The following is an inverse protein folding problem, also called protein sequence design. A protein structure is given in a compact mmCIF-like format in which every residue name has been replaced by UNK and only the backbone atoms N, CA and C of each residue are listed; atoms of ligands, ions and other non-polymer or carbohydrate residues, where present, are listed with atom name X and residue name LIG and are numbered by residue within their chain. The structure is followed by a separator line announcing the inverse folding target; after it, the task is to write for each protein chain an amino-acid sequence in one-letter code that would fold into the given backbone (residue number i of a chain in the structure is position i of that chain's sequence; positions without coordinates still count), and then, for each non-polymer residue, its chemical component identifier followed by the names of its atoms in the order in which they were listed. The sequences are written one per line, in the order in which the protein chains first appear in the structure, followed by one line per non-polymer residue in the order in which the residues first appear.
data_IF_942967566678
#
_entry.id   IF_942967566678
#
_cell.length_a   1.000
_cell.length_b   1.000
_cell.length_c   1.000
_cell.angle_alpha   90.00
_cell.angle_beta   90.00
_cell.angle_gamma   90.00
#
_symmetry.space_group_name_H-M   'P 1'
#
loop_
_entity.id
_entity.type
_entity.pdbx_description
1 polymer ?
#
# COMPACT_ATOMS: atom_id res chain seq x y z
N UNK A 1 -1.82 -25.22 -8.52
CA UNK A 1 -0.64 -23.98 -8.55
C UNK A 1 0.81 -24.49 -8.57
N UNK A 2 2.03 -24.76 -9.38
CA UNK A 2 2.68 -26.06 -8.59
C UNK A 2 3.49 -24.94 -7.74
N UNK A 3 3.88 -25.43 -6.65
CA UNK A 3 3.97 -25.02 -5.08
C UNK A 3 5.47 -24.20 -5.69
N UNK A 4 5.33 -22.74 -5.05
CA UNK A 4 6.26 -21.52 -5.43
C UNK A 4 7.78 -22.41 -5.46
N UNK A 5 8.81 -22.40 -5.71
CA UNK A 5 10.07 -22.63 -5.36
C UNK A 5 10.79 -21.78 -4.00
N UNK A 6 10.12 -21.01 -3.44
CA UNK A 6 10.46 -19.83 -2.80
C UNK A 6 9.34 -20.24 -1.35
N UNK A 7 9.27 -20.65 -0.32
CA UNK A 7 8.34 -20.33 0.93
C UNK A 7 7.74 -19.24 0.96
N UNK A 8 6.59 -19.12 1.32
CA UNK A 8 5.57 -18.12 1.20
C UNK A 8 5.83 -17.39 2.28
N UNK A 9 6.47 -17.66 3.55
CA UNK A 9 7.21 -17.10 4.67
C UNK A 9 8.51 -15.96 4.30
N UNK A 10 9.04 -16.64 3.14
CA UNK A 10 10.91 -16.11 2.69
C UNK A 10 9.83 -14.99 1.64
N UNK A 11 8.98 -15.24 1.00
CA UNK A 11 8.27 -14.08 -0.27
C UNK A 11 7.45 -13.23 0.65
N UNK A 12 6.70 -13.21 2.07
CA UNK A 12 6.33 -12.21 2.61
C UNK A 12 7.01 -11.21 3.37
N UNK A 13 8.85 -11.86 3.95
CA UNK A 13 9.82 -11.35 4.34
C UNK A 13 10.02 -10.55 3.49
N UNK A 14 11.00 -10.69 2.55
CA UNK A 14 11.07 -10.08 1.34
C UNK A 14 10.38 -8.81 0.84
N UNK A 15 8.77 -8.76 0.73
CA UNK A 15 7.67 -8.15 0.96
C UNK A 15 8.10 -6.80 1.68
N UNK A 16 8.22 -7.46 2.82
CA UNK A 16 8.34 -6.24 4.12
C UNK A 16 9.29 -5.30 4.16
N UNK A 17 10.49 -6.07 3.86
CA UNK A 17 11.88 -5.55 3.53
C UNK A 17 11.58 -4.57 2.55
N UNK A 18 11.11 -4.77 1.43
CA UNK A 18 11.11 -4.11 -0.05
C UNK A 18 10.16 -3.20 0.68
N UNK A 19 9.14 -2.83 1.21
CA UNK A 19 8.31 -1.86 2.13
C UNK A 19 9.11 -1.26 3.08
N UNK A 20 9.38 -1.50 3.69
CA UNK A 20 10.42 -0.64 4.67
C UNK A 20 11.61 0.35 4.20
N UNK A 21 12.37 -0.74 2.60
CA UNK A 21 13.53 0.02 2.20
C UNK A 21 13.01 1.15 1.10
N UNK A 22 11.55 1.21 0.52
CA UNK A 22 10.94 2.29 0.26
C UNK A 22 10.36 3.29 0.91
N UNK A 23 9.72 3.29 2.35
CA UNK A 23 9.50 4.23 3.26
C UNK A 23 10.67 4.83 3.78
N UNK A 24 12.03 4.33 3.96
CA UNK A 24 12.76 4.70 4.80
C UNK A 24 13.67 6.14 4.36
N UNK A 25 13.22 7.12 5.24
CA UNK A 25 13.94 8.45 5.20
C UNK A 25 15.30 8.37 4.91
N UNK A 26 15.76 7.81 5.74
CA UNK A 26 17.19 7.43 5.80
C UNK A 26 18.00 6.73 5.01
N UNK A 27 18.45 7.31 3.59
CA UNK A 27 19.24 5.82 2.41
C UNK A 27 20.47 5.05 2.85
N UNK A 28 20.83 5.13 4.43
CA UNK A 28 21.52 4.21 4.83
C UNK A 28 20.59 3.09 5.46
N UNK A 29 19.43 3.20 6.16
CA UNK A 29 18.42 2.68 6.66
C UNK A 29 17.73 1.57 5.20
N UNK A 30 17.43 2.26 4.54
CA UNK A 30 16.75 1.82 3.26
C UNK A 30 17.99 1.05 2.35
N UNK A 31 18.95 1.19 2.58
CA UNK A 31 20.35 0.02 2.11
C UNK A 31 20.18 -1.20 2.89
N UNK A 32 20.18 -1.46 4.20
CA UNK A 32 20.26 -2.16 5.33
C UNK A 32 19.19 -2.93 4.96
N UNK A 33 17.82 -2.71 4.54
CA UNK A 33 16.53 -3.28 4.57
C UNK A 33 16.61 -3.48 3.32
N UNK A 34 17.49 -2.98 1.77
CA UNK A 34 17.76 -4.00 0.63
C UNK A 34 18.64 -4.96 0.84
N UNK A 35 19.65 -4.96 1.47
CA UNK A 35 20.85 -5.74 1.53
C UNK A 35 20.32 -7.02 2.24
N UNK A 36 18.92 -6.86 3.87
CA UNK A 36 18.33 -7.91 4.07
C UNK A 36 17.53 -8.68 3.63
N UNK A 37 17.16 -8.57 2.69
CA UNK A 37 16.22 -9.28 1.68
C UNK A 37 16.89 -9.55 0.48
N UNK A 38 17.82 -9.37 0.11
CA UNK A 38 18.83 -10.07 -0.69
C UNK A 38 19.36 -11.29 -0.02
N UNK A 39 19.59 -11.21 1.44
CA UNK A 39 20.47 -12.31 2.23
C UNK A 39 19.67 -13.41 2.08
N UNK A 40 17.95 -12.76 2.39
CA UNK A 40 16.92 -13.39 3.00
C UNK A 40 16.34 -14.69 1.57
N UNK A 41 16.41 -14.00 0.54
CA UNK A 41 16.46 -14.33 -1.02
C UNK A 41 17.03 -15.09 -1.43
N UNK A 42 18.87 -14.80 -1.39
CA UNK A 42 19.64 -15.52 -1.38
C UNK A 42 20.13 -16.71 -1.10
N UNK A 43 19.38 -17.30 -0.20
CA UNK A 43 19.35 -18.42 0.41
C UNK A 43 19.28 -19.33 -0.24
N UNK A 44 18.22 -19.11 -1.22
CA UNK A 44 17.33 -19.90 -2.31
C UNK A 44 17.82 -19.62 -3.52
N UNK A 45 18.86 -18.97 -4.02
CA UNK A 45 19.04 -19.03 -5.34
C UNK A 45 18.44 -17.77 -6.14
N UNK A 46 17.73 -17.28 -5.32
CA UNK A 46 16.84 -15.97 -6.57
C UNK A 46 17.83 -14.24 -6.05
N UNK A 47 17.20 -13.31 -6.71
CA UNK A 47 17.52 -12.36 -6.41
C UNK A 47 16.00 -11.73 -6.60
N UNK A 48 16.38 -10.30 -5.64
CA UNK A 48 14.86 -9.00 -5.51
C UNK A 48 15.19 -8.17 -6.78
N UNK A 49 14.39 -7.77 -6.96
CA UNK A 49 14.53 -6.33 -7.68
C UNK A 49 12.92 -5.79 -7.47
N UNK A 50 13.08 -4.30 -6.81
CA UNK A 50 12.05 -3.21 -6.89
C UNK A 50 11.83 -2.88 -8.36
N UNK A 51 10.35 -2.86 -8.87
CA UNK A 51 10.37 -2.20 -10.32
C UNK A 51 9.45 -0.76 -9.76
N UNK A 52 9.89 0.07 -9.91
CA UNK A 52 9.42 1.48 -9.81
C UNK A 52 8.28 1.90 -9.94
N UNK A 53 8.30 1.76 -11.61
CA UNK A 53 7.27 1.83 -12.50
C UNK A 53 5.65 1.64 -12.02
N UNK A 54 5.54 0.43 -11.26
CA UNK A 54 4.38 -0.43 -10.78
C UNK A 54 4.51 -0.74 -9.40
N UNK A 55 5.50 0.19 -9.07
CA UNK A 55 5.79 -0.31 -7.93
C UNK A 55 5.76 -2.18 -7.36
N UNK A 56 6.16 -2.89 -8.19
CA UNK A 56 6.18 -4.36 -7.89
C UNK A 56 7.72 -4.71 -7.50
N UNK A 57 7.79 -5.62 -6.71
CA UNK A 57 8.63 -6.84 -5.65
C UNK A 57 8.41 -7.98 -6.94
N UNK A 58 10.19 -7.51 -7.86
CA UNK A 58 10.02 -9.07 -8.26
C UNK A 58 10.83 -9.94 -8.37
N UNK A 59 10.87 -11.31 -7.65
CA UNK A 59 11.96 -12.28 -7.26
C UNK A 59 11.94 -13.25 -8.41
N UNK A 60 12.99 -13.74 -8.65
CA UNK A 60 12.95 -14.11 -9.63
C UNK A 60 14.36 -15.19 -9.41
N UNK A 61 14.82 -16.60 -10.08
CA UNK A 61 16.02 -17.21 -9.89
C UNK A 61 17.15 -16.33 -10.36
N UNK A 62 18.40 -16.58 -9.63
CA UNK A 62 19.52 -15.67 -9.80
C UNK A 62 20.31 -16.00 -11.40
N UNK A 63 20.08 -17.34 -11.64
CA UNK A 63 20.86 -17.88 -13.27
C UNK A 63 19.75 -16.86 -14.12
N UNK A 64 19.07 -16.20 -14.05
CA UNK A 64 18.32 -15.92 -14.95
C UNK A 64 19.15 -14.07 -15.37
N UNK A 65 19.97 -13.74 -14.29
CA UNK A 65 20.68 -12.66 -14.38
C UNK A 65 22.54 -13.05 -14.68
N UNK A 66 23.06 -12.45 -15.97
CA UNK A 66 24.59 -12.35 -16.66
C UNK A 66 25.29 -11.80 -15.38
N UNK A 67 26.47 -12.08 -15.56
CA UNK A 67 27.37 -11.41 -14.42
C UNK A 67 27.57 -10.11 -14.74
N UNK A 68 26.88 -9.16 -15.55
CA UNK A 68 26.60 -7.96 -16.17
C UNK A 68 25.04 -7.49 -14.89
N UNK A 69 24.58 -8.16 -14.53
CA UNK A 69 23.40 -7.65 -13.65
C UNK A 69 21.95 -7.67 -14.47
N UNK A 70 22.31 -8.05 -15.91
CA UNK A 70 21.34 -7.84 -16.87
C UNK A 70 20.04 -9.62 -17.31
N UNK A 71 19.20 -9.25 -17.15
CA UNK A 71 18.16 -10.79 -17.17
C UNK A 71 18.75 -11.08 -18.63
N UNK A 72 18.97 -12.26 -19.19
CA UNK A 72 19.41 -13.10 -19.93
C UNK A 72 18.20 -13.92 -20.22
N UNK A 73 17.41 -13.15 -21.66
CA UNK A 73 16.03 -14.33 -21.72
C UNK A 73 16.25 -15.95 -21.94
N UNK A 74 17.74 -16.03 -22.63
CA UNK A 74 18.33 -17.67 -23.21
C UNK A 74 18.04 -18.57 -21.77
N UNK A 75 17.90 -17.81 -20.50
CA UNK A 75 18.46 -19.18 -19.18
C UNK A 75 16.59 -18.94 -18.77
N UNK A 76 16.02 -18.11 -19.55
CA UNK A 76 14.87 -18.65 -18.74
C UNK A 76 13.60 -19.88 -19.56
N UNK A 77 13.82 -20.57 -19.01
CA UNK A 77 13.50 -22.01 -19.35
C UNK A 77 11.91 -21.78 -18.97
N UNK A 78 11.45 -21.18 -17.58
CA UNK A 78 10.30 -21.14 -17.14
C UNK A 78 10.16 -19.66 -16.48
N UNK A 79 8.92 -19.29 -17.04
CA UNK A 79 8.82 -17.56 -16.41
C UNK A 79 7.98 -18.03 -14.92
N UNK A 80 6.94 -19.21 -14.85
CA UNK A 80 6.67 -19.49 -14.04
C UNK A 80 7.16 -19.54 -12.37
N UNK A 81 8.55 -19.35 -12.30
CA UNK A 81 9.39 -19.55 -11.18
C UNK A 81 9.53 -17.74 -10.44
N UNK A 82 8.90 -17.40 -11.31
CA UNK A 82 9.10 -16.00 -11.16
C UNK A 82 8.41 -15.37 -10.48
N UNK A 83 8.06 -14.94 -9.13
CA UNK A 83 7.18 -14.18 -8.30
C UNK A 83 7.32 -12.63 -8.13
N UNK A 84 5.78 -12.10 -9.21
CA UNK A 84 5.43 -10.72 -8.80
C UNK A 84 4.54 -10.76 -7.71
N UNK A 85 5.05 -9.37 -6.87
CA UNK A 85 4.21 -9.04 -5.66
C UNK A 85 4.10 -7.21 -5.75
N UNK A 86 2.85 -6.96 -5.85
CA UNK A 86 2.84 -5.44 -5.99
C UNK A 86 2.69 -5.17 -4.34
N UNK A 87 3.58 -3.83 -4.49
CA UNK A 87 3.76 -3.35 -3.41
C UNK A 87 2.89 -2.08 -3.14
N UNK A 88 2.62 -1.23 -3.57
CA UNK A 88 0.99 -0.39 -3.86
C UNK A 88 -0.40 -1.53 -4.41
N UNK A 89 -1.25 -1.23 -4.06
CA UNK A 89 -2.62 -1.63 -4.53
C UNK A 89 -2.92 -2.91 -3.84
N UNK A 90 -4.27 -2.93 -4.11
CA UNK A 90 -5.24 -4.14 -3.52
C UNK A 90 -4.57 -5.35 -2.84
N UNK A 91 -4.26 -5.59 -1.48
CA UNK A 91 -4.23 -6.18 -0.82
C UNK A 91 -4.85 -7.63 -1.03
N UNK A 92 -4.70 -9.05 -1.12
CA UNK A 92 -5.49 -10.22 -0.92
C UNK A 92 -6.90 -9.95 -0.58
N UNK A 93 -7.99 -10.82 -0.82
CA UNK A 93 -9.51 -10.20 -1.04
C UNK A 93 -9.61 -10.16 0.52
N UNK A 94 -8.88 -10.94 1.40
CA UNK A 94 -8.91 -10.72 3.14
C UNK A 94 -8.55 -9.63 3.88
N UNK A 95 -7.32 -8.94 3.31
CA UNK A 95 -6.63 -7.55 3.42
C UNK A 95 -7.77 -6.35 3.08
N UNK A 96 -8.85 -6.55 1.64
CA UNK A 96 -9.60 -5.41 1.69
C UNK A 96 -11.17 -5.52 2.30
N UNK A 97 -11.33 -6.79 2.68
CA UNK A 97 -12.15 -6.84 4.05
C UNK A 97 -12.22 -6.59 4.83
N UNK A 98 -10.66 -6.68 5.60
CA UNK A 98 -10.54 -5.77 6.81
C UNK A 98 -10.46 -4.76 6.90
N UNK A 99 -9.88 -4.15 5.93
CA UNK A 99 -9.73 -2.59 5.45
C UNK A 99 -10.71 -2.07 5.53
N UNK A 100 -12.37 -2.48 4.67
CA UNK A 100 -13.33 -2.22 4.85
C UNK A 100 -14.21 -2.03 6.24
N UNK A 101 -13.77 -3.31 6.43
CA UNK A 101 -14.82 -3.14 8.06
C UNK A 101 -13.75 -2.34 8.93
N UNK A 102 -12.32 -2.27 8.82
CA UNK A 102 -12.15 -0.93 10.28
C UNK A 102 -12.71 -0.10 9.61
N UNK A 103 -12.32 0.75 8.32
CA UNK A 103 -12.48 2.28 7.85
C UNK A 103 -13.88 2.12 8.21
N UNK A 104 -15.22 1.31 7.75
CA UNK A 104 -16.75 1.47 7.85
C UNK A 104 -17.00 1.71 9.64
N UNK A 105 -16.52 0.67 10.05
CA UNK A 105 -16.50 0.90 11.69
C UNK A 105 -16.31 2.30 12.45
N UNK A 106 -14.88 2.86 11.87
CA UNK A 106 -14.63 4.96 11.56
C UNK A 106 -15.35 5.59 11.88
N UNK A 107 -16.08 5.04 10.59
CA UNK A 107 -17.35 6.18 9.65
C UNK A 107 -18.78 6.18 10.51
N UNK A 108 -18.65 4.88 10.85
CA UNK A 108 -20.09 4.91 12.22
C UNK A 108 -19.97 5.42 13.25
N UNK A 109 -18.75 5.20 13.79
CA UNK A 109 -18.22 6.11 15.20
C UNK A 109 -18.38 7.70 14.92
N UNK A 110 -17.48 8.37 13.69
CA UNK A 110 -18.61 9.71 13.19
C UNK A 110 -19.83 10.06 12.88
N UNK A 111 -20.49 8.99 12.68
CA UNK A 111 -22.00 8.67 12.47
C UNK A 111 -22.85 9.14 13.49
N UNK A 112 -22.68 8.26 14.73
CA UNK A 112 -23.12 8.19 15.96
C UNK A 112 -22.67 9.35 16.53
N UNK A 113 -21.34 10.03 16.94
CA UNK A 113 -21.01 11.32 17.39
C UNK A 113 -20.94 12.89 17.13
N UNK A 114 -20.68 12.72 15.73
CA UNK A 114 -21.05 14.05 14.89
C UNK A 114 -22.19 14.19 13.71
N UNK A 115 -22.80 12.88 13.36
CA UNK A 115 -24.18 12.93 12.33
C UNK A 115 -23.57 13.05 10.84
N UNK A 116 -24.54 12.51 10.43
CA UNK A 116 -24.77 12.41 8.85
C UNK A 116 -23.62 12.95 8.09
N UNK A 117 -23.77 14.28 7.85
CA UNK A 117 -22.91 15.60 7.28
C UNK A 117 -21.99 15.00 7.41
N UNK A 118 -20.97 15.10 8.34
CA UNK A 118 -19.35 14.10 9.01
C UNK A 118 -19.07 12.80 7.67
N UNK A 119 -20.36 12.21 8.45
CA UNK A 119 -20.15 10.70 8.11
C UNK A 119 -20.05 10.05 6.61
N UNK A 120 -20.73 10.98 5.88
CA UNK A 120 -20.93 11.33 4.21
C UNK A 120 -19.38 11.35 4.12
N UNK A 121 -19.09 12.75 4.15
CA UNK A 121 -17.78 13.07 4.27
C UNK A 121 -16.44 11.86 4.19
N UNK A 122 -16.46 11.27 6.03
CA UNK A 122 -15.80 9.88 6.11
C UNK A 122 -16.05 8.99 5.56
N UNK A 123 -17.18 8.77 4.77
CA UNK A 123 -17.55 7.47 3.95
C UNK A 123 -16.38 7.99 2.82
N UNK A 124 -16.13 8.86 1.90
CA UNK A 124 -15.97 9.08 0.71
C UNK A 124 -14.38 8.86 0.85
N UNK A 125 -13.73 9.48 1.88
CA UNK A 125 -12.54 9.22 2.31
C UNK A 125 -11.95 7.48 2.50
N UNK A 126 -13.39 6.90 3.27
CA UNK A 126 -12.76 5.30 3.47
C UNK A 126 -13.45 4.47 1.93
N UNK A 127 -14.14 5.39 1.39
CA UNK A 127 -14.18 4.74 -0.22
C UNK A 127 -12.96 4.38 -1.23
N UNK A 128 -12.32 6.41 -0.71
CA UNK A 128 -11.33 6.26 -1.63
C UNK A 128 -9.92 5.05 -1.49
N UNK A 129 -9.74 5.09 -0.15
CA UNK A 129 -8.65 4.60 0.26
C UNK A 129 -9.16 2.94 0.22
N UNK A 130 -9.97 2.47 0.41
CA UNK A 130 -10.56 0.78 0.31
C UNK A 130 -10.12 0.66 -1.38
N UNK A 131 -10.89 1.57 -2.08
CA UNK A 131 -10.99 1.62 -3.84
C UNK A 131 -9.24 1.17 -4.22
N UNK A 132 -8.38 2.68 -3.86
CA UNK A 132 -7.60 3.33 -4.32
C UNK A 132 -5.88 2.45 -4.00
N UNK A 133 -6.10 2.10 -2.46
CA UNK A 133 -5.15 2.04 -1.74
C UNK A 133 -5.17 0.76 -1.08
N UNK A 134 -6.26 0.35 -0.49
CA UNK A 134 -6.66 -0.83 0.39
C UNK A 134 -6.15 -0.65 1.54
N UNK A 135 -6.43 0.36 2.17
CA UNK A 135 -5.46 1.18 3.49
C UNK A 135 -6.61 1.78 3.97
N UNK A 136 -5.74 1.11 5.60
CA UNK A 136 -6.86 1.87 6.63
C UNK A 136 -6.48 3.42 6.82
N UNK A 137 -7.44 4.06 7.45
CA UNK A 137 -7.35 5.44 7.97
C UNK A 137 -6.38 6.08 8.10
N UNK A 138 -5.84 5.42 9.12
CA UNK A 138 -4.67 5.63 10.56
C UNK A 138 -3.25 5.85 9.54
N UNK A 139 -3.41 5.17 8.29
CA UNK A 139 -2.02 5.13 7.63
C UNK A 139 -2.04 5.79 6.52
N UNK A 140 -3.15 6.75 6.18
CA UNK A 140 -2.65 7.01 4.76
C UNK A 140 -2.02 8.61 5.23
N UNK A 141 -0.79 8.85 4.15
CA UNK A 141 -0.12 9.78 4.23
C UNK A 141 -0.63 11.22 3.81
N UNK A 142 0.25 12.24 3.91
CA UNK A 142 -0.19 13.80 3.12
C UNK A 142 -0.49 13.21 1.71
N UNK A 143 0.64 12.87 0.64
CA UNK A 143 -0.21 12.38 -0.47
C UNK A 143 -1.08 11.77 -0.92
N UNK A 144 -1.72 10.96 0.14
CA UNK A 144 -3.31 10.46 -0.01
C UNK A 144 -4.33 11.37 0.15
N UNK A 145 -4.36 12.01 1.46
CA UNK A 145 -4.56 13.33 1.77
C UNK A 145 -4.96 14.47 0.59
N UNK A 146 -3.95 14.81 0.37
CA UNK A 146 -4.13 16.19 -0.88
C UNK A 146 -4.87 15.42 -2.01
N UNK A 147 -4.40 14.32 -2.68
CA UNK A 147 -5.21 13.44 -3.67
C UNK A 147 -6.75 13.37 -3.50
N UNK A 148 -6.98 13.02 -1.90
CA UNK A 148 -8.58 13.08 -1.87
C UNK A 148 -9.21 14.11 -2.28
N UNK A 149 -8.73 15.22 -1.23
CA UNK A 149 -9.09 16.68 -1.23
C UNK A 149 -9.23 17.03 -2.66
N UNK A 150 -8.31 17.38 -3.10
CA UNK A 150 -7.67 18.42 -4.44
C UNK A 150 -8.99 17.56 -6.07
N UNK A 151 -8.37 16.22 -5.62
CA UNK A 151 -8.68 15.24 -7.35
C UNK A 151 -9.58 14.46 -6.91
N UNK A 152 -10.59 13.60 -5.87
CA UNK A 152 -11.15 12.45 -5.66
C UNK A 152 -12.70 13.23 -5.43
N UNK A 153 -12.61 13.78 -3.93
CA UNK A 153 -13.71 14.30 -3.91
C UNK A 153 -14.30 15.19 -4.51
N UNK A 154 -13.88 16.08 -5.23
CA UNK A 154 -14.92 17.17 -5.92
C UNK A 154 -15.17 16.59 -6.96
N UNK A 155 -14.67 15.42 -7.92
CA UNK A 155 -14.74 14.67 -9.05
C UNK A 155 -15.63 13.33 -8.74
N UNK A 156 -15.65 12.68 -7.41
CA UNK A 156 -16.33 11.55 -7.17
C UNK A 156 -17.25 11.21 -5.95
N UNK A 157 -17.41 12.78 -5.17
CA UNK A 157 -17.94 12.41 -3.41
C UNK A 157 -19.29 13.15 -4.09
N UNK A 158 -19.71 14.21 -4.83
CA UNK A 158 -20.63 14.79 -5.12
C UNK A 158 -21.14 15.43 -4.24
N UNK A 159 -20.38 16.51 -3.11
CA UNK A 159 -21.03 17.00 -2.31
C UNK A 159 -22.28 17.90 -2.11
N UNK A 160 -22.69 18.14 -0.88
CA UNK A 160 -23.51 19.18 -0.96
C UNK A 160 -22.48 20.26 -0.28
N UNK A 161 -23.42 22.02 -0.24
CA UNK A 161 -21.97 22.91 -0.12
C UNK A 161 -22.09 22.68 1.75
N UNK A 162 -22.87 22.25 2.09
CA UNK A 162 -22.61 21.84 3.72
C UNK A 162 -21.54 21.22 3.90
N UNK A 163 -21.20 19.74 3.06
CA UNK A 163 -20.52 18.84 3.02
C UNK A 163 -19.34 19.13 2.58
N UNK A 164 -18.95 19.98 1.28
CA UNK A 164 -18.00 20.61 1.44
C UNK A 164 -16.91 21.78 2.47
N UNK A 165 -18.17 22.20 3.65
CA UNK A 165 -17.32 23.47 4.30
C UNK A 165 -17.00 22.45 5.17
N UNK A 166 -17.47 21.23 5.72
CA UNK A 166 -17.27 20.42 6.68
C UNK A 166 -16.15 19.68 6.27
N UNK A 167 -15.33 19.02 4.83
CA UNK A 167 -14.59 18.37 4.99
C UNK A 167 -13.36 18.58 6.03
N UNK A 168 -12.81 19.70 5.92
CA UNK A 168 -11.59 19.69 6.70
C UNK A 168 -11.80 19.08 8.29
N UNK A 169 -12.83 19.54 8.74
CA UNK A 169 -12.94 19.17 10.17
C UNK A 169 -13.28 17.86 10.00
N UNK A 170 -14.39 17.10 9.18
CA UNK A 170 -14.70 15.83 9.06
C UNK A 170 -13.96 15.05 8.61
N UNK A 171 -12.36 15.03 8.19
CA UNK A 171 -11.39 14.54 8.09
C UNK A 171 -10.17 14.30 9.41
N UNK A 172 -10.62 15.46 9.99
CA UNK A 172 -10.27 15.96 11.77
C UNK A 172 -10.78 14.60 12.45
N UNK A 173 -11.98 15.17 12.74
CA UNK A 173 -13.00 13.82 12.90
C UNK A 173 -13.11 12.20 12.79
N UNK A 174 -12.45 11.78 11.63
CA UNK A 174 -12.28 10.25 11.13
C UNK A 174 -11.38 10.12 11.70
N UNK A 175 -9.94 10.80 11.45
CA UNK A 175 -8.50 10.19 12.22
C UNK A 175 -8.59 10.20 13.42
N UNK A 176 -9.43 11.03 14.43
CA UNK A 176 -9.35 11.04 15.33
C UNK A 176 -10.04 9.65 15.97
N UNK A 177 -11.09 9.24 15.25
CA UNK A 177 -12.06 8.09 15.04
C UNK A 177 -10.89 6.68 14.92
N UNK A 178 -9.86 7.02 14.57
CA UNK A 178 -9.12 6.19 13.84
C UNK A 178 -7.86 6.02 14.66
N UNK A 179 -7.82 6.33 15.84
CA UNK A 179 -6.94 7.01 16.93
C UNK A 179 -5.54 7.91 15.88
N UNK A 180 -5.50 8.70 15.46
CA UNK A 180 -4.54 9.08 14.21
C UNK A 180 -4.67 10.61 14.36
N UNK A 181 -3.67 11.26 13.79
CA UNK A 181 -3.61 12.56 13.64
C UNK A 181 -3.69 12.72 12.20
N UNK A 182 -4.03 13.71 11.59
CA UNK A 182 -4.57 13.96 9.95
C UNK A 182 -3.29 14.24 9.66
N UNK A 183 -2.58 13.82 8.80
CA UNK A 183 -1.09 14.25 8.40
C UNK A 183 -0.97 15.96 7.64
N UNK A 184 0.09 16.27 7.81
CA UNK A 184 -0.04 18.22 7.00
C UNK A 184 0.07 17.52 5.39
N UNK A 185 -1.07 18.15 4.65
CA UNK A 185 -1.49 17.76 3.59
C UNK A 185 -1.53 18.95 2.31
N UNK A 186 -1.31 20.36 3.10
CA UNK A 186 -0.85 21.98 2.28
C UNK A 186 0.12 21.72 1.23
#
# INVERSE_FOLDING_TARGET
MPESELPEDVVSEAERLTRLARDAVDPDEAAAYRSARDDVVGEYEFRARHREEDDVLVLHPDEWVDDDGIVDPAEIDDVDRGIERPLSGTGEDHEWSAVEEHNAACVAAVAEEHGAAHAANARAFADFLGNHYVRRIETAGAPEVREFVEEYYPRNAWPTAEQRSLLPESLELLFDAADAEVPEYN
#
